data_IF_975964025812
#
_entry.id   IF_975964025812
#
_cell.length_a   1.000
_cell.length_b   1.000
_cell.length_c   1.000
_cell.angle_alpha   90.00
_cell.angle_beta   90.00
_cell.angle_gamma   90.00
#
_symmetry.space_group_name_H-M   'P 1'
#
loop_
_entity.id
_entity.type
_entity.pdbx_description
1 polymer ?
#
# COMPACT_ATOMS: atom_id res chain seq x y z
N UNK A 1 -45.31 -66.95 -29.44
CA UNK A 1 -44.14 -67.21 -29.18
C UNK A 1 -43.47 -66.15 -29.92
N UNK A 2 -42.68 -65.27 -29.52
CA UNK A 2 -41.35 -65.15 -28.70
C UNK A 2 -40.23 -64.97 -30.50
N UNK A 3 -39.00 -64.43 -30.25
CA UNK A 3 -39.18 -63.32 -29.46
C UNK A 3 -38.12 -62.47 -30.08
N UNK A 4 -37.76 -61.66 -29.94
CA UNK A 4 -36.61 -60.42 -29.72
C UNK A 4 -35.28 -60.29 -31.02
N UNK A 5 -35.50 -58.74 -31.48
CA UNK A 5 -34.79 -58.15 -32.35
C UNK A 5 -33.48 -57.64 -31.33
N UNK A 6 -32.24 -57.50 -31.35
CA UNK A 6 -31.02 -57.55 -30.99
C UNK A 6 -31.02 -55.40 -30.53
N UNK A 7 -30.79 -54.77 -29.62
CA UNK A 7 -29.46 -54.41 -29.38
C UNK A 7 -29.68 -52.62 -29.78
N UNK A 8 -30.20 -51.94 -29.40
CA UNK A 8 -30.27 -50.68 -28.90
C UNK A 8 -29.00 -50.79 -28.12
N UNK A 9 -27.98 -50.26 -28.12
CA UNK A 9 -27.18 -50.04 -26.90
C UNK A 9 -26.05 -49.10 -26.82
N UNK A 10 -26.37 -47.80 -27.62
CA UNK A 10 -25.63 -46.94 -27.52
C UNK A 10 -26.64 -45.19 -27.41
N UNK A 11 -27.44 -44.98 -26.33
CA UNK A 11 -27.86 -43.61 -25.72
C UNK A 11 -27.29 -43.87 -24.45
N UNK A 12 -26.41 -42.99 -24.16
CA UNK A 12 -26.74 -42.15 -22.97
C UNK A 12 -24.85 -42.11 -22.29
N UNK A 13 -24.32 -40.59 -23.15
CA UNK A 13 -23.56 -40.25 -22.50
C UNK A 13 -23.67 -38.89 -22.79
N UNK A 14 -24.32 -37.89 -23.05
CA UNK A 14 -24.42 -36.29 -23.15
C UNK A 14 -24.12 -35.40 -22.18
N UNK A 15 -24.54 -35.51 -20.96
CA UNK A 15 -24.50 -34.96 -19.76
C UNK A 15 -23.18 -34.43 -18.63
N UNK A 16 -22.50 -35.41 -18.94
CA UNK A 16 -21.22 -35.91 -18.00
C UNK A 16 -19.97 -35.02 -18.33
N UNK A 17 -20.46 -35.08 -20.15
CA UNK A 17 -19.07 -34.09 -20.16
C UNK A 17 -19.00 -32.80 -20.70
N UNK A 18 -20.23 -32.45 -20.94
CA UNK A 18 -20.89 -31.13 -20.75
C UNK A 18 -20.37 -30.94 -19.00
N UNK A 19 -20.96 -31.32 -18.26
CA UNK A 19 -20.77 -31.13 -16.72
C UNK A 19 -19.54 -30.76 -16.69
N UNK A 20 -18.35 -31.29 -17.08
CA UNK A 20 -17.47 -31.26 -16.39
C UNK A 20 -16.10 -30.60 -17.62
N UNK A 21 -16.72 -30.27 -18.78
CA UNK A 21 -16.49 -29.29 -19.47
C UNK A 21 -16.91 -27.97 -19.26
N UNK A 22 -18.19 -27.63 -18.19
CA UNK A 22 -18.24 -26.68 -17.59
C UNK A 22 -17.50 -26.03 -16.64
N UNK A 23 -17.40 -27.12 -16.08
CA UNK A 23 -16.42 -26.98 -14.71
C UNK A 23 -15.36 -26.60 -14.86
N UNK A 24 -14.56 -27.22 -15.92
CA UNK A 24 -13.34 -26.68 -16.00
C UNK A 24 -13.19 -25.30 -16.66
N UNK A 25 -14.54 -24.99 -17.41
CA UNK A 25 -14.38 -23.43 -17.92
C UNK A 25 -14.27 -22.29 -17.42
N UNK A 26 -15.03 -22.86 -16.08
CA UNK A 26 -15.39 -21.74 -14.55
C UNK A 26 -14.14 -22.35 -13.74
N UNK A 27 -13.41 -23.20 -13.55
CA UNK A 27 -12.03 -23.09 -13.00
C UNK A 27 -10.92 -22.23 -13.92
N UNK A 28 -10.21 -22.39 -15.34
CA UNK A 28 -9.93 -21.84 -16.39
C UNK A 28 -9.66 -20.30 -15.83
N UNK A 29 -11.46 -19.39 -15.71
CA UNK A 29 -11.50 -18.10 -15.48
C UNK A 29 -11.12 -17.70 -14.38
N UNK A 30 -10.66 -18.34 -13.01
CA UNK A 30 -10.51 -18.24 -11.90
C UNK A 30 -9.11 -17.77 -12.13
N UNK A 31 -8.06 -17.92 -12.82
CA UNK A 31 -6.76 -17.57 -12.99
C UNK A 31 -6.80 -16.18 -12.85
N UNK A 32 -7.27 -15.09 -11.77
CA UNK A 32 -7.21 -13.97 -11.83
C UNK A 32 -5.36 -13.62 -10.85
N UNK A 33 -4.68 -13.98 -11.52
CA UNK A 33 -3.55 -13.43 -10.56
C UNK A 33 -3.66 -11.79 -10.06
N UNK A 34 -4.23 -11.52 -8.67
CA UNK A 34 -4.37 -10.32 -8.26
C UNK A 34 -3.74 -9.33 -8.54
N UNK A 35 -3.68 -8.55 -9.91
CA UNK A 35 -2.91 -7.69 -10.10
C UNK A 35 -2.07 -7.02 -8.96
N UNK A 36 -0.83 -6.57 -8.38
CA UNK A 36 -0.01 -5.93 -7.41
C UNK A 36 -0.78 -4.16 -7.97
N UNK A 37 -1.15 -3.43 -6.68
CA UNK A 37 -0.88 -1.84 -6.96
C UNK A 37 0.02 -1.05 -7.59
N UNK A 38 0.15 -0.33 -8.72
CA UNK A 38 1.33 0.02 -8.83
C UNK A 38 1.24 1.17 -7.99
N UNK A 39 2.73 1.42 -7.39
CA UNK A 39 2.94 3.12 -6.97
C UNK A 39 1.65 4.31 -7.69
N UNK A 40 1.00 4.98 -6.80
CA UNK A 40 0.68 6.48 -7.56
C UNK A 40 1.66 7.60 -7.37
N UNK A 41 1.25 8.61 -8.50
CA UNK A 41 2.06 9.66 -8.46
C UNK A 41 1.91 10.70 -7.41
N UNK A 42 2.53 11.30 -6.74
CA UNK A 42 2.14 12.16 -5.78
C UNK A 42 1.57 13.60 -6.16
N UNK A 43 0.57 14.21 -5.58
CA UNK A 43 -0.39 15.58 -6.02
C UNK A 43 1.07 16.38 -6.16
N UNK A 44 1.00 17.26 -6.74
CA UNK A 44 2.11 18.66 -6.85
C UNK A 44 1.78 19.06 -5.56
N UNK A 45 0.95 19.45 -4.66
CA UNK A 45 1.10 19.93 -3.58
C UNK A 45 1.90 19.53 -2.81
N UNK A 46 1.73 18.00 -2.93
CA UNK A 46 2.60 16.87 -2.06
C UNK A 46 4.19 17.40 -2.13
N UNK A 47 4.88 17.51 -3.18
CA UNK A 47 5.91 18.06 -3.85
C UNK A 47 6.60 19.64 -3.31
N UNK A 48 5.30 20.75 -3.48
CA UNK A 48 5.69 21.81 -3.20
C UNK A 48 5.56 21.64 -1.28
N UNK A 49 4.75 20.32 -0.79
CA UNK A 49 5.27 20.56 0.97
C UNK A 49 6.51 20.21 1.31
N UNK A 50 7.07 20.29 0.17
CA UNK A 50 8.80 20.07 0.73
C UNK A 50 9.95 21.27 0.22
N UNK A 51 9.08 22.32 -0.31
CA UNK A 51 10.04 23.67 -0.41
C UNK A 51 9.25 25.17 -0.28
N UNK A 52 7.91 24.91 0.27
CA UNK A 52 7.01 25.93 0.81
C UNK A 52 5.77 25.36 1.85
N UNK A 53 6.42 24.64 2.97
CA UNK A 53 5.40 23.56 3.80
C UNK A 53 4.35 24.82 4.61
N UNK A 54 5.20 25.83 4.74
CA UNK A 54 4.12 26.50 5.87
C UNK A 54 3.04 27.38 4.65
N UNK A 55 2.93 27.76 3.35
CA UNK A 55 2.36 27.96 2.42
C UNK A 55 0.99 26.80 2.31
N UNK A 56 1.49 25.64 1.82
CA UNK A 56 1.00 24.34 1.86
C UNK A 56 -0.06 24.13 3.13
N UNK A 57 0.49 24.23 4.34
CA UNK A 57 0.21 24.02 5.69
C UNK A 57 -1.32 25.14 5.68
N UNK A 58 -1.25 25.90 5.73
CA UNK A 58 -1.98 27.00 5.24
C UNK A 58 -3.36 26.71 3.94
N UNK A 59 -2.90 26.12 3.36
CA UNK A 59 -3.88 26.02 2.24
C UNK A 59 -4.76 24.63 2.34
N UNK A 60 -3.88 23.58 3.04
CA UNK A 60 -4.12 22.13 3.38
C UNK A 60 -5.66 22.33 3.59
N UNK A 61 -6.50 22.76 4.59
CA UNK A 61 -7.03 22.86 5.40
C UNK A 61 -8.79 22.87 4.44
N UNK A 62 -8.70 23.95 3.31
CA UNK A 62 -10.01 23.78 2.71
C UNK A 62 -9.95 22.94 1.19
N UNK A 63 -8.94 22.63 1.08
CA UNK A 63 -8.78 21.35 0.15
C UNK A 63 -8.87 19.90 0.42
N UNK A 64 -8.68 19.80 1.79
CA UNK A 64 -9.16 18.72 2.71
C UNK A 64 -10.49 18.59 3.19
N UNK A 65 -11.19 20.02 3.08
CA UNK A 65 -12.65 19.61 3.61
C UNK A 65 -13.29 19.65 1.85
N UNK A 66 -12.64 20.01 0.93
CA UNK A 66 -13.15 19.74 -0.64
C UNK A 66 -13.28 18.15 -0.62
N UNK A 67 -12.22 17.80 -0.78
CA UNK A 67 -12.35 16.39 -0.70
C UNK A 67 -12.67 15.12 0.15
N UNK A 68 -13.54 15.77 1.35
CA UNK A 68 -14.38 15.50 2.21
C UNK A 68 -15.81 15.37 1.65
N UNK A 69 -16.18 16.81 0.83
CA UNK A 69 -17.40 16.91 0.66
C UNK A 69 -17.58 15.94 -0.74
N UNK A 70 -16.72 15.82 -1.40
CA UNK A 70 -16.54 14.92 -2.56
C UNK A 70 -16.56 13.26 -2.61
N UNK A 71 -16.00 13.14 -1.14
CA UNK A 71 -16.02 11.70 -0.95
C UNK A 71 -15.26 10.98 -1.68
N UNK A 72 -14.00 11.91 -1.88
CA UNK A 72 -12.71 11.33 -2.53
C UNK A 72 -11.40 11.29 -1.45
N UNK A 73 -11.61 9.77 -1.46
CA UNK A 73 -10.75 8.96 -0.28
C UNK A 73 -9.56 9.09 -0.96
N UNK A 74 -8.83 9.46 -1.75
CA UNK A 74 -7.97 9.12 -2.91
C UNK A 74 -7.25 10.59 -2.39
N UNK A 75 -7.75 11.60 -2.98
CA UNK A 75 -7.42 13.09 -3.19
C UNK A 75 -7.01 13.63 -1.70
N UNK A 76 -8.15 12.49 -0.72
CA UNK A 76 -7.89 12.89 0.75
C UNK A 76 -6.89 12.13 1.81
N UNK A 77 -6.55 10.90 0.93
CA UNK A 77 -5.07 10.44 1.65
C UNK A 77 -3.73 11.12 0.99
N UNK A 78 -3.65 11.61 -0.59
CA UNK A 78 -2.80 12.37 -0.62
C UNK A 78 -2.46 13.35 -0.33
N UNK A 79 -3.93 14.48 0.12
CA UNK A 79 -3.46 15.94 0.89
C UNK A 79 -3.08 15.36 2.26
N UNK A 80 -3.48 14.42 3.00
CA UNK A 80 -2.63 13.84 4.36
C UNK A 80 -1.38 13.35 4.15
N UNK A 81 -0.87 13.02 2.99
CA UNK A 81 0.68 13.11 2.91
C UNK A 81 1.79 14.12 2.33
N UNK A 82 0.55 15.32 1.91
CA UNK A 82 1.29 16.59 1.66
C UNK A 82 1.51 17.22 2.63
N UNK A 83 -0.14 17.16 3.88
CA UNK A 83 0.23 17.17 5.26
C UNK A 83 1.90 17.13 6.23
N UNK A 84 1.75 15.50 6.05
CA UNK A 84 2.66 14.95 6.69
C UNK A 84 4.17 15.68 6.55
N UNK A 85 4.68 15.45 4.51
CA UNK A 85 5.73 16.32 4.59
C UNK A 85 5.81 17.79 4.82
N UNK A 86 4.82 18.27 4.51
CA UNK A 86 5.22 20.02 4.90
C UNK A 86 5.54 19.93 6.87
N UNK A 87 4.87 18.84 7.83
CA UNK A 87 4.94 18.85 8.70
C UNK A 87 6.71 18.79 8.87
N UNK A 88 6.91 17.54 8.15
CA UNK A 88 8.26 16.76 8.95
C UNK A 88 9.49 18.02 8.45
N UNK A 89 9.14 18.60 7.33
CA UNK A 89 10.08 20.17 6.95
C UNK A 89 10.02 21.56 8.12
N UNK A 90 8.90 21.59 9.00
CA UNK A 90 9.39 22.44 9.67
C UNK A 90 9.36 21.94 10.76
N UNK A 91 9.81 20.51 11.17
CA UNK A 91 9.87 19.80 12.51
C UNK A 91 8.88 19.56 13.33
N UNK A 92 7.58 19.73 12.68
CA UNK A 92 6.38 19.41 14.10
C UNK A 92 6.04 18.26 13.66
N UNK A 93 6.44 16.95 14.37
CA UNK A 93 6.32 15.81 14.56
C UNK A 93 5.43 15.19 14.99
N UNK A 94 4.99 15.78 16.03
CA UNK A 94 3.52 15.47 16.09
C UNK A 94 2.45 15.66 15.37
N UNK A 95 2.36 16.79 14.20
CA UNK A 95 1.26 17.08 12.98
C UNK A 95 1.48 15.78 11.92
N UNK A 96 3.17 15.61 11.83
CA UNK A 96 3.43 14.58 10.94
C UNK A 96 3.21 13.27 10.91
N UNK A 97 3.19 12.78 12.48
CA UNK A 97 2.40 11.48 12.93
C UNK A 97 1.24 11.80 12.54
N UNK A 98 0.36 12.22 13.27
CA UNK A 98 -1.05 12.55 13.07
C UNK A 98 -1.54 12.82 11.31
N UNK A 99 -1.36 13.15 10.55
CA UNK A 99 -1.36 13.81 9.27
C UNK A 99 -1.06 11.75 8.65
N UNK A 100 0.37 11.52 8.90
CA UNK A 100 0.37 10.56 8.50
C UNK A 100 -0.35 9.29 9.23
N UNK A 101 -1.12 9.08 10.62
CA UNK A 101 -2.08 8.16 10.45
C UNK A 101 -3.73 8.65 9.79
N UNK A 102 -4.08 9.90 9.33
CA UNK A 102 -4.83 10.18 8.77
C UNK A 102 -5.20 9.39 7.46
N UNK A 103 -3.80 9.50 6.89
CA UNK A 103 -3.57 9.14 4.89
C UNK A 103 -3.89 7.56 5.26
N UNK A 104 -3.11 6.73 6.75
CA UNK A 104 -3.64 5.58 6.83
C UNK A 104 -5.37 4.92 7.23
N UNK A 105 -6.20 5.69 7.92
CA UNK A 105 -7.16 5.73 7.94
C UNK A 105 -8.27 5.52 6.83
N UNK A 106 -7.87 7.42 6.01
CA UNK A 106 -8.49 7.29 4.74
C UNK A 106 -8.27 5.96 3.58
N UNK A 107 -6.74 5.53 3.71
CA UNK A 107 -6.74 4.76 2.45
C UNK A 107 -6.96 2.82 2.61
N UNK A 108 -7.92 3.12 3.75
CA UNK A 108 -7.82 1.70 4.56
C UNK A 108 -8.98 1.15 3.49
N UNK A 109 -8.47 0.83 2.24
CA UNK A 109 -9.34 0.22 1.14
C UNK A 109 -7.92 -0.83 0.30
N UNK A 110 -8.30 -1.79 -0.48
CA UNK A 110 -7.70 -2.14 -1.11
C UNK A 110 -7.13 -1.61 -2.47
N UNK A 111 -7.81 -0.90 -2.88
CA UNK A 111 -7.39 -0.10 -3.97
C UNK A 111 -5.97 1.15 -3.81
N UNK A 112 -6.13 1.16 -2.28
CA UNK A 112 -5.30 2.72 -2.35
C UNK A 112 -4.26 2.10 -1.22
N UNK A 113 -3.91 0.66 -1.02
CA UNK A 113 -2.60 0.31 -0.26
C UNK A 113 -1.12 0.80 -0.20
N UNK A 114 -1.11 1.58 -1.64
CA UNK A 114 0.29 2.38 -1.56
C UNK A 114 -0.16 3.57 -1.21
N UNK A 115 -0.94 3.95 -0.54
CA UNK A 115 -1.13 5.49 0.10
C UNK A 115 -1.04 4.93 1.39
N UNK A 116 -1.54 3.69 1.88
CA UNK A 116 -1.46 3.52 3.11
C UNK A 116 -0.24 3.10 3.52
N UNK A 117 0.42 2.52 2.70
CA UNK A 117 2.03 2.25 3.51
C UNK A 117 2.54 3.72 2.95
N UNK A 118 2.25 4.69 2.01
CA UNK A 118 3.52 5.57 2.71
C UNK A 118 2.58 6.21 4.10
N UNK A 119 1.19 6.28 4.17
CA UNK A 119 1.35 6.85 5.45
C UNK A 119 1.23 6.02 6.62
N UNK A 120 1.92 5.28 6.47
CA UNK A 120 2.29 4.32 7.88
C UNK A 120 3.99 4.57 7.59
N UNK A 121 4.29 4.54 6.56
CA UNK A 121 6.20 5.35 6.77
C UNK A 121 6.08 6.62 7.19
N UNK A 122 5.24 7.59 6.79
CA UNK A 122 4.68 8.64 7.54
C UNK A 122 4.95 9.25 9.24
N UNK A 123 3.71 8.35 9.29
CA UNK A 123 3.45 8.03 10.51
C UNK A 123 4.47 7.94 11.71
N UNK A 124 5.29 6.37 11.04
CA UNK A 124 6.41 5.81 12.23
C UNK A 124 7.73 6.96 11.96
N UNK A 125 7.84 7.70 10.99
CA UNK A 125 8.79 8.76 10.76
C UNK A 125 8.29 10.04 11.99
N UNK A 126 7.28 10.08 12.12
CA UNK A 126 7.11 10.89 13.03
C UNK A 126 7.50 10.33 14.57
N UNK A 127 6.59 8.63 14.51
CA UNK A 127 6.47 8.38 15.91
C UNK A 127 8.43 8.32 16.44
N UNK A 128 8.81 7.81 15.28
CA UNK A 128 10.32 7.71 15.66
C UNK A 128 10.92 9.57 16.10
N UNK A 129 10.64 10.14 15.76
CA UNK A 129 11.36 11.66 15.67
C UNK A 129 10.98 12.24 17.05
N UNK A 130 9.85 11.07 17.90
CA UNK A 130 9.32 11.89 18.92
C UNK A 130 10.06 11.27 20.04
N UNK A 131 10.74 10.30 19.90
CA UNK A 131 11.20 8.51 20.32
C UNK A 131 10.59 7.98 21.00
N UNK A 132 9.32 7.94 20.02
CA UNK A 132 8.47 6.57 20.65
C UNK A 132 8.83 5.78 19.33
N UNK A 133 10.05 4.76 19.87
CA UNK A 133 10.77 3.96 18.35
C UNK A 133 9.75 2.89 18.77
N UNK A 134 9.29 2.13 19.78
CA UNK A 134 8.95 0.74 19.75
C UNK A 134 7.44 0.84 18.82
N UNK A 135 6.50 1.91 19.08
CA UNK A 135 5.71 1.84 17.85
C UNK A 135 6.16 2.53 16.53
N UNK A 136 7.08 3.24 16.76
CA UNK A 136 7.73 3.55 15.16
C UNK A 136 8.11 2.09 14.53
N UNK A 137 8.66 1.10 14.93
CA UNK A 137 9.28 -0.30 14.77
C UNK A 137 7.90 -0.81 14.77
N UNK A 138 6.56 -1.11 15.36
CA UNK A 138 5.68 -1.47 14.73
C UNK A 138 4.64 -1.38 13.68
N UNK A 139 4.72 0.34 13.40
CA UNK A 139 4.09 0.77 12.52
C UNK A 139 5.04 0.42 10.84
N UNK A 140 6.35 0.65 11.13
CA UNK A 140 7.34 0.17 9.67
C UNK A 140 6.98 -1.14 9.72
N UNK A 141 6.63 -2.02 10.39
CA UNK A 141 6.30 -3.76 10.54
C UNK A 141 4.86 -3.98 9.47
N UNK A 142 3.72 -2.80 9.93
CA UNK A 142 2.22 -2.78 9.60
C UNK A 142 2.83 -2.58 7.91
N UNK A 143 3.84 -1.55 7.73
CA UNK A 143 4.15 -1.23 6.48
C UNK A 143 4.50 -2.30 5.35
N UNK A 144 5.94 -2.95 6.12
CA UNK A 144 6.35 -4.43 5.48
C UNK A 144 5.38 -5.29 5.15
N UNK A 145 4.15 -5.61 5.81
CA UNK A 145 3.50 -6.49 5.87
C UNK A 145 2.63 -6.34 4.54
N UNK A 146 2.38 -5.11 4.11
CA UNK A 146 1.47 -4.55 2.59
C UNK A 146 2.40 -4.28 1.62
N UNK A 147 3.87 -4.89 1.59
CA UNK A 147 4.53 -4.64 0.36
C UNK A 147 4.05 -5.85 -0.20
N UNK A 148 4.14 -6.80 -0.40
CA UNK A 148 3.50 -7.78 -0.94
C UNK A 148 2.14 -7.73 -2.03
N UNK A 149 1.36 -6.72 -1.55
CA UNK A 149 -0.01 -6.33 -2.36
C UNK A 149 0.90 -5.06 -3.24
N UNK A 150 1.74 -4.51 -3.54
CA UNK A 150 2.11 -3.83 -4.49
C UNK A 150 3.19 -3.85 -5.46
N UNK A 151 3.35 -3.24 -6.49
CA UNK A 151 4.55 -3.39 -7.39
C UNK A 151 5.27 -2.16 -7.89
N UNK A 152 5.91 -1.99 -6.04
CA UNK A 152 6.56 -0.79 -6.11
C UNK A 152 7.67 -0.40 -5.32
N UNK A 153 9.14 -0.89 -6.01
CA UNK A 153 10.30 -1.69 -4.59
C UNK A 153 10.78 -0.02 -4.39
N UNK A 154 10.44 1.15 -4.74
CA UNK A 154 10.35 2.52 -3.81
C UNK A 154 9.99 3.03 -2.49
N UNK A 155 8.23 1.70 -2.54
CA UNK A 155 8.14 1.98 -1.20
C UNK A 155 8.73 0.59 -0.12
N UNK A 156 9.52 -0.59 -0.60
CA UNK A 156 10.10 -1.54 0.14
C UNK A 156 11.20 -1.03 0.75
N UNK A 157 12.31 0.66 -0.28
CA UNK A 157 13.29 1.14 0.35
C UNK A 157 13.00 2.18 0.90
N UNK A 158 11.58 2.72 0.81
CA UNK A 158 11.25 3.82 2.02
C UNK A 158 11.12 3.18 3.38
N UNK A 159 10.50 2.19 3.17
CA UNK A 159 10.47 1.17 4.61
C UNK A 159 12.05 0.66 5.39
N UNK A 160 12.99 0.32 4.51
CA UNK A 160 13.96 -0.29 4.81
C UNK A 160 14.65 1.30 5.24
N UNK A 161 14.26 2.54 4.96
CA UNK A 161 15.09 3.73 5.22
C UNK A 161 14.39 4.09 6.73
N UNK A 162 13.32 3.64 6.78
CA UNK A 162 12.64 3.74 8.29
C UNK A 162 13.37 3.36 9.17
N UNK A 163 13.69 1.94 8.72
CA UNK A 163 14.02 0.89 9.75
C UNK A 163 15.74 1.60 10.21
N UNK A 164 16.69 2.05 9.08
CA UNK A 164 17.36 2.10 9.35
C UNK A 164 17.70 3.67 9.87
N UNK A 165 16.96 4.41 9.90
CA UNK A 165 16.07 6.05 10.57
C UNK A 165 16.74 5.49 12.52
N UNK A 166 15.12 4.30 12.49
CA UNK A 166 15.05 3.49 13.72
C UNK A 166 15.91 3.55 14.05
N UNK A 167 17.09 2.32 13.75
CA UNK A 167 18.40 2.00 14.57
C UNK A 167 19.71 2.82 14.59
N UNK A 168 19.57 3.82 13.69
CA UNK A 168 20.40 4.74 14.06
C UNK A 168 20.05 5.78 15.12
N UNK A 169 18.58 6.04 15.24
CA UNK A 169 18.35 6.68 16.81
C UNK A 169 18.31 5.74 18.01
N UNK A 170 18.47 4.63 17.85
CA UNK A 170 18.96 3.46 19.54
C UNK A 170 20.62 3.46 19.18
N UNK A 171 21.13 3.80 18.45
CA UNK A 171 22.74 3.73 18.67
C UNK A 171 23.11 2.83 18.03
N UNK A 172 22.27 1.17 16.99
CA UNK A 172 22.24 0.52 16.22
C UNK A 172 23.01 1.01 15.13
N UNK A 173 24.06 1.69 15.01
CA UNK A 173 24.86 1.94 13.51
C UNK A 173 25.07 0.74 12.45
N UNK A 174 25.30 -0.21 12.73
CA UNK A 174 25.81 -1.26 12.16
C UNK A 174 25.04 -2.00 11.10
N UNK A 175 23.56 -1.92 12.54
CA UNK A 175 22.11 -2.17 11.52
C UNK A 175 21.66 -1.44 10.59
N UNK A 176 22.29 0.20 11.23
CA UNK A 176 21.36 1.10 10.08
C UNK A 176 21.51 1.26 8.96
N UNK A 177 23.08 0.77 8.60
CA UNK A 177 24.19 0.52 7.27
C UNK A 177 22.94 -0.63 6.55
N UNK A 178 22.90 -1.72 7.22
CA UNK A 178 22.15 -3.16 6.74
C UNK A 178 21.25 -2.55 6.27
N UNK A 179 20.22 -2.19 6.68
CA UNK A 179 19.14 -1.57 6.35
C UNK A 179 18.99 -0.15 5.26
N UNK A 180 20.05 0.60 5.05
CA UNK A 180 20.21 1.47 4.28
C UNK A 180 20.54 0.57 2.70
N UNK A 181 21.18 -0.13 3.39
CA UNK A 181 21.56 -1.15 2.21
C UNK A 181 20.70 -1.90 1.39
N UNK A 182 20.35 -2.45 2.17
CA UNK A 182 18.74 -3.26 2.06
C UNK A 182 17.88 -2.35 0.91
N UNK A 183 17.75 -1.16 1.72
CA UNK A 183 16.89 -0.18 0.27
C UNK A 183 17.53 0.50 -0.63
N UNK A 184 18.56 -0.04 -0.63
CA UNK A 184 19.46 0.23 -2.20
C UNK A 184 19.22 -0.83 -3.18
N UNK A 185 19.56 -2.16 -2.51
CA UNK A 185 19.19 -3.38 -3.38
C UNK A 185 18.59 -3.54 -3.55
N UNK A 186 16.82 -3.52 -3.09
CA UNK A 186 15.40 -3.09 -4.17
C UNK A 186 15.26 -2.42 -4.90
N UNK A 187 16.36 -1.59 -5.14
CA UNK A 187 16.05 -0.22 -6.15
C UNK A 187 16.57 -0.37 -7.50
N UNK A 188 17.84 -1.41 -7.29
CA UNK A 188 18.75 -1.79 -8.21
C UNK A 188 18.32 -2.49 -9.24
N UNK A 189 18.20 -2.20 -10.93
CA UNK A 189 17.65 -3.07 -11.80
C UNK A 189 18.74 -4.44 -11.39
N UNK A 190 17.26 -5.55 -11.43
CA UNK A 190 17.39 -6.72 -11.94
C UNK A 190 18.38 -6.99 -13.15
#
# INVERSE_FOLDING_TARGET
>A
MNTTTPESRWRHVPHLARDIALLLLVLLTCNSALAKVSLRDPLPIELEALQEPRRVIAELPDLQAEAVRAQDQERLALLYLAEANACRVIANWICQRDAGERAVLTADQPTLVDLRIRGLIAQARGQISLGDFSRGERTLADAELLLDQVDAPALASDVYLGYSTLSSRIGKHSLSAEYAMRGLDVLAPG
#
